data_IF_543179900000
#
_entry.id   IF_543179900000
#
_cell.length_a   1.000
_cell.length_b   1.000
_cell.length_c   1.000
_cell.angle_alpha   90.00
_cell.angle_beta   90.00
_cell.angle_gamma   90.00
#
_symmetry.space_group_name_H-M   'P 1'
#
loop_
_entity.id
_entity.type
_entity.pdbx_description
1 polymer ?
#
# COMPACT_ATOMS: atom_id res chain seq x y z
N UNK A 1 9.47 16.41 14.58
CA UNK A 1 9.23 15.42 13.34
C UNK A 1 7.19 15.02 13.24
N UNK A 2 6.68 15.33 12.90
CA UNK A 2 5.60 14.97 13.49
C UNK A 2 4.99 14.55 11.58
N UNK A 3 4.47 12.80 11.68
CA UNK A 3 4.01 11.95 10.64
C UNK A 3 2.50 12.07 10.78
N UNK A 4 1.66 12.10 9.68
CA UNK A 4 0.31 11.70 9.56
C UNK A 4 0.14 10.34 9.00
N UNK A 5 -0.22 8.95 9.52
CA UNK A 5 -0.45 7.74 8.79
C UNK A 5 -1.34 7.41 8.29
N UNK A 6 -1.39 7.07 6.99
CA UNK A 6 -3.13 6.59 6.73
C UNK A 6 -2.84 5.11 6.55
N UNK A 7 -4.18 4.34 6.24
CA UNK A 7 -3.98 3.11 6.16
C UNK A 7 -5.28 2.69 5.27
N UNK A 8 -5.49 1.34 4.49
CA UNK A 8 -6.75 1.86 3.86
C UNK A 8 -7.98 1.01 4.73
N UNK A 9 -9.25 1.53 4.59
CA UNK A 9 -10.34 0.97 5.40
C UNK A 9 -10.67 -1.00 5.14
N UNK A 10 -10.25 -1.16 4.38
CA UNK A 10 -10.34 -2.51 3.68
C UNK A 10 -9.51 -3.37 4.29
N UNK A 11 -8.13 -2.91 5.16
CA UNK A 11 -7.37 -3.57 5.75
C UNK A 11 -7.43 -3.47 7.18
N UNK A 12 -8.26 -4.73 7.86
CA UNK A 12 -8.53 -4.99 9.21
C UNK A 12 -7.50 -6.36 9.34
N UNK A 13 -6.38 -6.53 9.20
CA UNK A 13 -5.70 -7.56 8.89
C UNK A 13 -4.75 -7.46 11.04
N UNK A 14 -4.55 -6.16 11.31
CA UNK A 14 -4.18 -5.73 12.75
C UNK A 14 -4.67 -5.02 13.62
N UNK A 15 -6.29 -4.89 12.94
CA UNK A 15 -7.40 -4.01 13.76
C UNK A 15 -7.52 -2.40 13.44
N UNK A 16 -8.81 -2.32 13.00
CA UNK A 16 -8.95 -1.12 12.37
C UNK A 16 -8.27 0.72 13.10
N UNK A 17 -7.70 1.14 11.33
CA UNK A 17 -7.11 2.22 12.26
C UNK A 17 -5.34 2.41 12.72
N UNK A 18 -5.27 1.56 12.57
CA UNK A 18 -3.64 1.03 12.68
C UNK A 18 -2.78 0.29 11.63
N UNK A 19 -1.24 1.18 11.26
CA UNK A 19 -0.43 0.21 10.63
C UNK A 19 0.74 -0.26 11.38
N UNK A 20 0.68 -1.81 11.35
CA UNK A 20 1.54 -2.96 12.43
C UNK A 20 2.97 -3.54 11.60
N UNK A 21 3.81 -3.63 11.37
CA UNK A 21 4.69 -4.26 11.12
C UNK A 21 4.95 -5.82 11.59
N UNK A 22 5.82 -6.97 10.88
CA UNK A 22 6.11 -7.85 11.09
C UNK A 22 6.81 -7.95 12.24
N UNK A 23 7.94 -7.05 12.22
CA UNK A 23 8.63 -6.92 13.34
C UNK A 23 8.06 -6.24 14.94
N UNK A 24 6.89 -6.22 15.29
CA UNK A 24 6.01 -5.96 16.39
C UNK A 24 5.62 -4.35 16.51
N UNK A 25 6.22 -3.51 15.76
CA UNK A 25 6.34 -2.26 15.32
C UNK A 25 4.72 -1.78 15.02
N UNK A 26 4.45 -0.67 15.68
CA UNK A 26 3.17 -0.21 15.39
C UNK A 26 3.07 1.31 15.52
N UNK A 27 1.77 1.80 14.95
CA UNK A 27 1.36 3.69 14.97
C UNK A 27 -0.08 3.81 14.89
N UNK A 28 -0.54 4.39 15.24
CA UNK A 28 -1.80 4.86 14.91
C UNK A 28 -2.12 5.19 13.38
N UNK A 29 -2.78 5.22 12.52
CA UNK A 29 -3.30 5.69 11.70
C UNK A 29 -4.79 6.00 11.36
N UNK A 30 -4.75 7.12 10.16
CA UNK A 30 -6.48 7.20 9.59
C UNK A 30 -6.59 6.12 8.71
N UNK A 31 -7.99 5.85 8.77
CA UNK A 31 -8.75 5.35 7.39
C UNK A 31 -8.75 5.62 6.37
N UNK A 32 -8.75 5.58 5.23
CA UNK A 32 -9.17 5.94 4.07
C UNK A 32 -10.10 4.95 3.05
N UNK A 33 -10.76 5.27 2.21
CA UNK A 33 -11.59 4.87 1.44
C UNK A 33 -11.53 5.68 0.19
N UNK A 34 -12.40 5.17 -0.86
CA UNK A 34 -12.34 5.77 -2.12
C UNK A 34 -12.91 7.05 -1.61
N UNK A 35 -14.02 7.32 -0.99
CA UNK A 35 -14.60 8.39 -0.77
C UNK A 35 -14.07 9.88 0.17
N UNK A 36 -12.91 9.45 0.32
CA UNK A 36 -12.18 10.08 1.05
C UNK A 36 -11.37 11.16 0.63
N UNK A 37 -11.47 11.89 1.27
CA UNK A 37 -10.45 14.18 0.28
C UNK A 37 -9.15 13.64 0.96
N UNK A 38 -8.44 13.25 0.60
CA UNK A 38 -6.65 13.22 1.35
C UNK A 38 -6.23 14.30 1.86
N UNK A 39 -6.31 15.13 0.27
CA UNK A 39 -5.38 16.32 -0.10
C UNK A 39 -6.40 17.34 1.22
N UNK A 40 -8.31 17.23 1.30
CA UNK A 40 -8.56 18.49 2.40
C UNK A 40 -8.21 18.07 3.85
N UNK A 41 -8.43 16.62 4.24
CA UNK A 41 -8.15 15.84 5.52
C UNK A 41 -6.25 16.34 5.78
N UNK A 42 -5.51 15.94 5.11
CA UNK A 42 -3.79 16.54 5.18
C UNK A 42 -3.51 18.22 5.50
N UNK A 43 -4.39 18.61 4.94
CA UNK A 43 -4.38 20.20 4.92
C UNK A 43 -4.69 20.68 6.34
N UNK A 44 -6.27 20.26 6.93
CA UNK A 44 -6.67 20.38 7.97
C UNK A 44 -6.00 20.17 8.94
N UNK A 45 -5.36 18.99 9.20
CA UNK A 45 -4.23 18.13 10.03
C UNK A 45 -2.78 19.30 10.10
N UNK A 46 -2.31 19.93 8.52
CA UNK A 46 -1.08 20.66 8.77
C UNK A 46 -1.53 22.01 9.32
N UNK A 47 -2.96 22.87 9.23
CA UNK A 47 -3.02 23.89 9.60
C UNK A 47 -3.00 23.54 10.93
N UNK A 48 -3.36 22.59 12.31
CA UNK A 48 -3.85 22.73 13.04
C UNK A 48 -2.10 22.13 13.72
N UNK A 49 -1.82 21.19 13.53
CA UNK A 49 -0.44 21.60 13.86
C UNK A 49 0.59 20.93 12.51
N UNK A 50 1.30 21.55 12.34
CA UNK A 50 2.95 21.55 11.00
C UNK A 50 3.03 19.91 11.03
N UNK A 51 2.27 19.25 10.17
CA UNK A 51 3.05 17.61 8.93
C UNK A 51 4.12 17.97 8.48
N UNK A 52 4.94 17.11 8.77
CA UNK A 52 6.57 16.95 8.57
C UNK A 52 6.56 15.74 7.20
N UNK A 53 5.66 15.30 7.24
CA UNK A 53 5.37 13.94 6.63
C UNK A 53 4.42 13.27 6.78
N UNK A 54 3.67 12.35 5.05
CA UNK A 54 2.31 11.41 5.08
C UNK A 54 3.25 10.11 4.99
N UNK A 55 2.82 9.15 5.71
CA UNK A 55 3.02 7.80 5.18
C UNK A 55 1.29 7.41 4.77
N UNK A 56 1.38 7.06 3.81
CA UNK A 56 0.17 5.72 3.13
C UNK A 56 0.66 4.40 3.09
N UNK A 57 0.08 3.45 4.05
CA UNK A 57 0.78 2.04 4.08
C UNK A 57 -0.78 1.62 2.75
N UNK A 58 -0.78 0.31 2.26
CA UNK A 58 -1.46 -0.55 1.46
C UNK A 58 -1.86 0.64 0.29
N UNK A 59 -1.17 1.55 -0.10
CA UNK A 59 -1.41 2.47 -1.20
C UNK A 59 -1.98 1.92 -2.50
N UNK A 60 -2.17 0.47 -2.71
CA UNK A 60 -2.39 -0.19 -4.06
C UNK A 60 -3.98 0.42 -4.30
N UNK A 61 -4.49 0.59 -3.05
CA UNK A 61 -5.95 0.77 -2.97
C UNK A 61 -6.38 2.14 -3.32
N UNK A 62 -5.29 3.09 -3.15
CA UNK A 62 -5.88 4.01 -4.02
C UNK A 62 -6.37 4.40 -5.20
N UNK A 63 -7.21 5.26 -4.99
CA UNK A 63 -8.04 6.00 -6.30
C UNK A 63 -7.00 6.48 -7.19
N UNK A 64 -7.16 6.96 -8.55
CA UNK A 64 -6.11 7.55 -9.69
C UNK A 64 -6.47 9.13 -9.25
N UNK A 65 -7.93 9.54 -8.21
CA UNK A 65 -7.92 10.69 -8.07
C UNK A 65 -7.49 11.08 -6.92
N UNK A 66 -7.32 9.98 -5.49
CA UNK A 66 -6.21 9.92 -4.64
C UNK A 66 -5.03 10.22 -4.86
N UNK A 67 -3.96 9.53 -5.67
CA UNK A 67 -2.87 9.38 -5.83
C UNK A 67 -2.45 11.35 -6.59
N UNK A 68 -3.75 11.34 -7.23
CA UNK A 68 -3.23 13.20 -7.68
C UNK A 68 -3.58 13.88 -6.51
N UNK A 69 -4.65 13.68 -5.56
CA UNK A 69 -4.31 14.44 -4.42
C UNK A 69 -3.09 14.28 -3.44
N UNK A 70 -2.66 13.41 -3.56
CA UNK A 70 -1.41 12.78 -3.00
C UNK A 70 0.07 13.99 -3.76
N UNK A 71 -0.18 14.15 -4.77
CA UNK A 71 0.99 14.69 -5.78
C UNK A 71 0.63 16.27 -5.38
N UNK A 72 -0.61 16.71 -5.23
CA UNK A 72 -1.14 18.11 -4.95
C UNK A 72 -0.48 18.31 -3.43
N UNK A 73 -0.80 17.34 -2.51
CA UNK A 73 0.20 17.47 -0.92
C UNK A 73 1.56 18.31 -1.10
N UNK A 74 2.09 17.73 -1.74
CA UNK A 74 3.91 18.08 -2.16
C UNK A 74 3.40 19.30 -2.86
N UNK A 75 2.89 19.06 -3.89
CA UNK A 75 3.22 20.48 -5.01
C UNK A 75 2.76 21.63 -4.12
N UNK A 76 1.65 21.57 -3.22
CA UNK A 76 0.97 23.09 -2.58
C UNK A 76 1.33 23.01 -1.03
N UNK A 77 1.75 22.09 -0.43
CA UNK A 77 2.28 22.21 1.19
C UNK A 77 3.60 21.61 1.48
N UNK A 78 4.51 21.16 0.40
CA UNK A 78 5.64 21.13 0.49
C UNK A 78 5.92 20.30 1.62
N UNK A 79 4.94 18.61 1.81
CA UNK A 79 4.96 17.85 2.42
C UNK A 79 5.24 16.50 1.91
N UNK A 80 6.35 15.80 1.95
CA UNK A 80 6.91 14.69 1.54
C UNK A 80 5.58 13.70 1.64
N UNK A 81 5.03 12.91 0.99
CA UNK A 81 4.36 11.34 1.00
C UNK A 81 5.21 10.68 0.61
N UNK A 82 5.09 9.33 1.47
CA UNK A 82 6.36 7.92 1.26
C UNK A 82 4.53 7.55 1.15
N UNK A 83 4.79 6.29 0.02
CA UNK A 83 3.68 5.03 -0.74
C UNK A 83 4.19 3.97 -0.34
N UNK A 84 3.95 3.15 0.88
CA UNK A 84 3.97 1.45 0.82
C UNK A 84 2.89 0.73 -0.17
N UNK A 85 2.88 -0.35 -0.78
CA UNK A 85 2.01 -0.95 -1.58
C UNK A 85 2.13 -2.21 -2.20
N UNK A 86 1.64 -2.84 -2.48
CA UNK A 86 1.48 -4.39 -3.62
C UNK A 86 1.72 -3.70 -4.65
N UNK A 87 2.90 -3.88 -5.72
CA UNK A 87 2.59 -3.51 -7.33
C UNK A 87 1.57 -3.93 -8.13
N UNK A 88 1.40 -5.36 -7.72
CA UNK A 88 0.50 -6.19 -8.60
C UNK A 88 0.03 -7.80 -7.87
N UNK A 89 -1.19 -8.03 -8.25
CA UNK A 89 -1.86 -8.29 -7.90
C UNK A 89 -1.44 -10.27 -7.77
N UNK A 90 -2.51 -10.81 -7.52
CA UNK A 90 -1.70 -12.58 -7.87
C UNK A 90 -1.55 -13.20 -9.53
N UNK A 91 -2.27 -12.13 -10.21
CA UNK A 91 -2.49 -12.53 -11.76
C UNK A 91 -1.09 -11.24 -12.42
N UNK A 92 -0.51 -10.69 -11.37
CA UNK A 92 0.20 -10.19 -11.90
C UNK A 92 -0.25 -8.52 -12.82
N UNK A 93 -1.28 -8.46 -12.70
CA UNK A 93 -2.08 -7.00 -13.07
C UNK A 93 -1.81 -5.90 -11.96
N UNK A 94 -1.52 -4.97 -12.49
CA UNK A 94 -1.57 -3.53 -11.51
C UNK A 94 -2.77 -3.16 -11.03
N UNK A 95 -2.40 -2.79 -9.16
CA UNK A 95 -3.44 -2.71 -8.96
C UNK A 95 -3.58 -0.87 -9.50
N UNK A 96 -4.86 -0.51 -9.28
CA UNK A 96 -5.07 1.22 -9.55
C UNK A 96 -4.31 1.73 -9.64
N UNK A 97 -3.92 2.31 -7.81
CA UNK A 97 -3.14 2.93 -7.00
C UNK A 97 -1.74 2.82 -7.12
N UNK A 98 -1.25 1.76 -7.48
CA UNK A 98 0.06 1.33 -7.93
C UNK A 98 0.07 1.50 -9.69
N UNK A 99 -0.57 1.54 -9.77
CA UNK A 99 -0.25 2.21 -11.80
C UNK A 99 -0.73 3.46 -11.98
N UNK A 100 -1.23 4.55 -11.28
CA UNK A 100 -0.68 6.02 -11.09
C UNK A 100 0.30 6.46 -10.17
N UNK A 101 0.70 5.48 -9.33
CA UNK A 101 1.97 5.79 -7.82
C UNK A 101 3.51 5.46 -8.76
N UNK A 102 3.41 4.72 -10.02
CA UNK A 102 4.47 4.06 -10.82
C UNK A 102 4.36 5.35 -12.07
N UNK A 103 3.60 5.92 -12.42
CA UNK A 103 3.25 6.54 -13.79
C UNK A 103 3.80 8.35 -12.85
N UNK A 104 3.42 8.94 -11.68
CA UNK A 104 3.96 9.85 -11.25
C UNK A 104 4.39 9.97 -10.30
N UNK A 105 4.88 9.14 -9.30
CA UNK A 105 6.09 9.20 -8.12
C UNK A 105 7.33 9.91 -8.48
N UNK A 106 8.03 10.59 -8.03
CA UNK A 106 9.37 11.27 -8.11
C UNK A 106 10.43 10.69 -8.03
N UNK A 107 10.31 9.22 -6.83
CA UNK A 107 10.93 7.93 -6.64
C UNK A 107 10.44 6.80 -6.33
N UNK A 108 10.51 5.75 -6.86
CA UNK A 108 9.95 4.62 -7.31
C UNK A 108 11.47 3.56 -6.30
N UNK A 109 10.94 3.04 -5.30
CA UNK A 109 12.02 1.90 -4.44
C UNK A 109 11.63 0.28 -4.85
N UNK A 110 11.72 -0.50 -5.19
CA UNK A 110 11.58 -2.07 -5.23
C UNK A 110 12.26 -2.32 -3.70
N UNK A 111 11.15 -2.92 -2.83
CA UNK A 111 12.04 -4.12 -1.80
C UNK A 111 11.45 -5.47 -2.45
N UNK A 112 12.88 -5.85 -2.48
CA UNK A 112 12.95 -7.27 -2.92
C UNK A 112 12.75 -8.42 -2.02
N UNK A 113 12.12 -9.59 -2.50
CA UNK A 113 12.75 -10.55 -2.02
C UNK A 113 13.18 -11.66 -2.34
N UNK A 114 13.26 -13.01 -1.82
CA UNK A 114 13.79 -14.38 -2.87
C UNK A 114 13.09 -14.67 -2.73
N UNK A 115 12.78 -15.40 -4.16
CA UNK A 115 12.04 -16.56 -4.56
C UNK A 115 12.94 -17.92 -3.76
N UNK A 116 12.25 -19.41 -3.38
CA UNK A 116 12.78 -20.27 -3.11
C UNK A 116 13.98 -20.57 -3.91
N UNK A 117 13.84 -20.48 -5.56
CA UNK A 117 14.80 -20.91 -6.31
C UNK A 117 15.89 -20.09 -6.35
N UNK A 118 16.41 -19.03 -5.52
CA UNK A 118 17.27 -18.21 -5.72
C UNK A 118 17.28 -16.97 -6.24
N UNK A 119 16.17 -16.42 -7.18
CA UNK A 119 16.10 -15.62 -8.09
C UNK A 119 15.29 -14.65 -7.17
N UNK A 120 15.20 -13.14 -7.82
CA UNK A 120 14.73 -12.20 -7.21
C UNK A 120 12.78 -12.38 -7.14
N UNK A 121 12.45 -12.36 -6.57
CA UNK A 121 10.85 -12.56 -6.31
C UNK A 121 10.27 -11.65 -6.79
N UNK A 122 9.53 -11.65 -7.86
CA UNK A 122 8.64 -10.54 -8.91
C UNK A 122 6.66 -10.62 -8.75
N UNK A 123 6.72 -12.14 -8.02
CA UNK A 123 5.12 -12.54 -8.10
C UNK A 123 4.89 -12.51 -6.88
N UNK A 124 3.08 -13.11 -6.78
CA UNK A 124 2.68 -13.34 -5.26
C UNK A 124 1.68 -14.21 -6.21
N UNK A 125 2.16 -15.60 -5.50
CA UNK A 125 1.44 -16.50 -5.90
C UNK A 125 0.11 -17.09 -4.42
N UNK A 126 -0.96 -16.67 -5.18
CA UNK A 126 -2.11 -17.05 -3.52
C UNK A 126 -2.01 -18.61 -3.65
N UNK A 127 -2.10 -19.40 -2.66
CA UNK A 127 -2.11 -20.82 -2.28
C UNK A 127 -3.32 -21.06 -1.65
N UNK A 128 -4.37 -22.26 -2.14
CA UNK A 128 -5.60 -22.64 -1.21
C UNK A 128 -5.48 -23.28 -0.44
N UNK A 129 -6.18 -23.73 0.14
CA UNK A 129 -6.16 -24.71 1.57
C UNK A 129 -5.60 -25.71 1.75
N UNK A 130 -5.15 -26.26 0.65
CA UNK A 130 -3.78 -27.50 0.38
C UNK A 130 -3.12 -27.07 0.11
N UNK A 131 -2.53 -25.71 0.00
CA UNK A 131 -1.04 -25.15 -0.40
C UNK A 131 -0.78 -25.49 -2.11
N UNK A 132 -2.11 -25.28 -3.02
CA UNK A 132 -1.53 -25.99 -4.15
C UNK A 132 -1.93 -24.01 -4.95
N UNK A 133 -1.56 -23.90 -6.30
CA UNK A 133 -1.67 -22.59 -6.76
C UNK A 133 -3.06 -22.65 -6.96
N UNK A 134 -3.30 -21.24 -6.66
CA UNK A 134 -4.73 -20.39 -6.87
C UNK A 134 -5.12 -19.65 -7.51
N UNK A 135 -5.96 -19.60 -9.05
CA UNK A 135 -5.32 -18.54 -10.22
C UNK A 135 -7.20 -17.98 -10.40
N UNK A 136 -7.90 -18.38 -9.80
CA UNK A 136 -9.08 -17.65 -10.22
C UNK A 136 -9.93 -17.18 -9.08
N UNK A 137 -10.92 -16.22 -9.06
CA UNK A 137 -11.35 -15.66 -7.71
C UNK A 137 -11.12 -14.09 -8.07
N UNK A 138 -11.73 -13.44 -6.48
CA UNK A 138 -11.49 -12.52 -6.16
C UNK A 138 -9.97 -11.64 -6.04
N UNK A 139 -9.47 -10.25 -6.78
CA UNK A 139 -8.32 -10.05 -6.79
C UNK A 139 -8.12 -9.59 -5.14
N UNK A 140 -8.79 -9.22 -4.48
CA UNK A 140 -8.85 -8.78 -2.63
C UNK A 140 -9.01 -9.95 -1.78
N UNK A 141 -8.30 -10.52 -1.41
CA UNK A 141 -8.57 -11.58 -0.14
C UNK A 141 -7.91 -11.04 0.97
N UNK A 142 -8.46 -10.74 2.33
CA UNK A 142 -8.04 -9.81 3.35
C UNK A 142 -7.71 -11.25 4.21
N UNK A 143 -6.64 -11.61 4.58
CA UNK A 143 -6.79 -12.98 5.49
C UNK A 143 -4.73 -13.55 5.34
N UNK A 144 -4.40 -14.09 6.18
CA UNK A 144 -3.23 -14.74 6.49
C UNK A 144 -2.25 -14.82 5.68
N UNK A 145 -0.76 -14.62 6.51
CA UNK A 145 0.74 -14.87 5.79
C UNK A 145 0.64 -16.56 4.97
N UNK A 146 -0.15 -17.67 5.65
CA UNK A 146 -0.30 -18.46 5.24
C UNK A 146 -0.61 -18.69 3.60
N UNK A 147 -1.24 -17.36 2.87
CA UNK A 147 -2.21 -17.50 1.75
C UNK A 147 -1.08 -17.18 0.58
N UNK A 148 0.30 -16.25 0.92
CA UNK A 148 0.62 -16.04 -0.15
C UNK A 148 2.22 -16.04 -0.24
N UNK A 149 2.85 -16.30 -1.48
CA UNK A 149 3.98 -16.59 -1.56
C UNK A 149 4.74 -15.65 -2.63
N UNK A 150 6.04 -15.12 -1.84
CA UNK A 150 6.52 -14.12 -3.32
C UNK A 150 7.37 -15.30 -4.17
N UNK A 151 7.51 -15.49 -5.09
CA UNK A 151 8.15 -16.11 -6.19
C UNK A 151 8.42 -15.44 -7.19
N UNK A 152 9.60 -15.78 -8.56
CA UNK A 152 10.02 -15.55 -9.57
C UNK A 152 8.90 -15.58 -10.68
N UNK A 153 8.95 -15.02 -11.44
CA UNK A 153 8.31 -15.01 -12.86
C UNK A 153 8.38 -15.89 -13.28
N UNK A 154 9.57 -17.49 -13.47
CA UNK A 154 9.77 -18.26 -14.23
C UNK A 154 9.52 -19.65 -12.94
N UNK A 155 8.01 -19.14 -12.51
CA UNK A 155 7.69 -20.31 -11.72
C UNK A 155 5.86 -20.37 -11.58
#
# INVERSE_FOLDING_TARGET
MRTVVYTAEIDDRFGAGKVSSRIGLSSPARLFNPETDLLEDIRAEHAFKPVHCVLVDESQFLTREQVHALSEVVDELDIPVLCYGLRTDFRGELFAGSQYLLAWSDKLVELKTICFCGRKASMVLRLDQSGKPYADGEQVVIGGNERYVSVCQAL
#
